data_IF_654690482581
#
_entry.id   IF_654690482581
#
_cell.length_a   1.000
_cell.length_b   1.000
_cell.length_c   1.000
_cell.angle_alpha   90.00
_cell.angle_beta   90.00
_cell.angle_gamma   90.00
#
_symmetry.space_group_name_H-M   'P 1'
#
loop_
_entity.id
_entity.type
_entity.pdbx_description
1 polymer ?
#
# COMPACT_ATOMS: atom_id res chain seq x y z
N UNK A 1 19.16 -40.74 57.14
CA UNK A 1 18.23 -39.73 55.92
C UNK A 1 18.80 -38.59 55.62
N UNK A 2 19.40 -38.11 54.90
CA UNK A 2 19.74 -36.92 53.77
C UNK A 2 18.59 -36.54 52.96
N UNK A 3 17.63 -35.46 52.91
CA UNK A 3 16.96 -35.13 52.17
C UNK A 3 17.32 -34.32 51.49
N UNK A 4 17.65 -34.85 50.09
CA UNK A 4 17.77 -33.87 48.94
C UNK A 4 17.21 -32.91 48.73
N UNK A 5 17.14 -31.53 48.77
CA UNK A 5 15.91 -30.49 48.21
C UNK A 5 16.68 -30.27 46.59
N UNK A 6 15.89 -30.34 45.77
CA UNK A 6 15.78 -29.83 44.37
C UNK A 6 15.38 -29.14 44.08
N UNK A 7 16.03 -27.55 43.92
CA UNK A 7 15.86 -26.44 43.67
C UNK A 7 15.33 -26.77 41.99
N UNK A 8 14.57 -26.25 41.72
CA UNK A 8 14.02 -26.09 39.95
C UNK A 8 14.34 -24.38 39.84
N UNK A 9 14.85 -24.31 39.14
CA UNK A 9 15.35 -22.88 39.23
C UNK A 9 14.66 -22.58 37.75
N UNK A 10 12.91 -21.98 37.65
CA UNK A 10 12.24 -21.76 36.32
C UNK A 10 13.36 -20.52 35.90
N UNK A 11 14.03 -20.56 34.93
CA UNK A 11 14.13 -19.69 33.82
C UNK A 11 13.05 -19.10 32.61
N UNK A 12 12.40 -17.69 33.35
CA UNK A 12 11.77 -16.76 32.65
C UNK A 12 12.21 -16.27 31.41
N UNK A 13 12.17 -16.86 30.15
CA UNK A 13 12.81 -16.41 29.19
C UNK A 13 11.57 -15.34 28.80
N UNK A 14 11.88 -13.58 29.12
CA UNK A 14 11.05 -12.51 28.82
C UNK A 14 11.56 -12.68 27.22
N UNK A 15 10.62 -12.77 26.27
CA UNK A 15 10.82 -12.72 25.18
C UNK A 15 10.09 -10.50 25.14
N UNK A 16 11.42 -10.16 24.78
CA UNK A 16 11.05 -8.84 24.44
C UNK A 16 10.70 -8.55 23.39
N UNK A 17 9.54 -8.69 23.50
CA UNK A 17 9.14 -8.14 22.23
C UNK A 17 9.29 -6.40 21.96
N UNK A 18 10.79 -5.97 20.94
CA UNK A 18 11.14 -4.99 20.86
C UNK A 18 9.92 -4.29 20.14
N UNK A 19 9.37 -3.54 19.90
CA UNK A 19 8.41 -2.79 19.10
C UNK A 19 9.46 -1.60 17.97
N UNK A 20 9.23 -2.86 16.85
CA UNK A 20 10.10 -2.59 16.06
C UNK A 20 9.94 -0.65 15.83
N UNK A 21 10.49 0.10 16.02
CA UNK A 21 10.98 1.16 15.79
C UNK A 21 11.05 1.89 14.50
N UNK A 22 9.49 2.55 13.76
CA UNK A 22 9.30 2.78 12.78
C UNK A 22 9.92 4.08 11.84
N UNK A 23 11.05 4.39 11.43
CA UNK A 23 11.06 5.71 10.79
C UNK A 23 9.99 6.35 10.26
N UNK A 24 9.53 7.89 10.37
CA UNK A 24 8.89 8.15 9.69
C UNK A 24 9.10 9.58 8.61
N UNK A 25 8.83 9.25 7.50
CA UNK A 25 9.76 10.31 6.35
C UNK A 25 8.54 11.52 5.94
N UNK A 26 8.28 12.80 6.07
CA UNK A 26 8.02 13.17 5.52
C UNK A 26 8.20 13.52 4.12
N UNK A 27 6.94 13.64 3.63
CA UNK A 27 6.90 13.92 1.94
C UNK A 27 7.24 14.87 1.43
N UNK A 28 6.56 16.14 1.83
CA UNK A 28 7.00 17.84 1.40
C UNK A 28 7.97 18.52 2.18
N UNK A 29 8.66 18.92 2.11
CA UNK A 29 9.97 19.54 2.80
C UNK A 29 9.36 21.06 3.02
N UNK A 30 8.56 21.80 2.79
CA UNK A 30 7.59 23.09 3.50
C UNK A 30 5.98 22.64 3.44
N UNK A 31 5.44 23.82 2.45
CA UNK A 31 4.07 23.89 2.40
C UNK A 31 3.68 22.97 1.52
N UNK A 32 2.61 22.08 2.01
CA UNK A 32 2.36 20.75 1.32
C UNK A 32 1.47 21.36 0.17
N UNK A 33 1.69 21.35 -1.23
CA UNK A 33 0.64 21.20 -2.26
C UNK A 33 -0.79 22.01 -2.50
N UNK A 34 -1.55 22.79 -2.04
CA UNK A 34 -2.65 23.12 -2.43
C UNK A 34 -3.36 23.23 -0.90
N UNK A 35 -2.60 22.59 0.30
CA UNK A 35 -2.73 22.36 1.59
C UNK A 35 -3.09 23.77 2.33
N UNK A 36 -4.18 23.84 2.52
CA UNK A 36 -4.25 25.38 3.04
C UNK A 36 -4.17 25.52 4.84
N UNK A 37 -4.69 24.23 5.95
CA UNK A 37 -4.25 24.18 7.30
C UNK A 37 -3.10 23.15 7.58
N UNK A 38 -2.11 23.57 8.32
CA UNK A 38 -1.31 22.56 9.05
C UNK A 38 -1.99 22.32 10.30
N UNK A 39 -2.62 20.68 10.31
CA UNK A 39 -3.26 20.51 11.71
C UNK A 39 -2.59 19.16 12.03
N UNK A 40 -2.67 19.01 13.06
CA UNK A 40 -2.18 17.22 13.66
C UNK A 40 -2.72 16.56 12.76
N UNK A 41 -2.55 15.20 12.73
CA UNK A 41 -3.04 13.99 12.55
C UNK A 41 -4.10 13.56 13.40
N UNK A 42 -5.35 13.20 13.28
CA UNK A 42 -6.30 12.92 14.16
C UNK A 42 -6.09 10.97 13.90
N UNK A 43 -6.06 10.57 14.96
CA UNK A 43 -5.84 9.08 15.35
C UNK A 43 -6.91 8.50 16.34
N UNK A 44 -8.18 7.65 15.76
CA UNK A 44 -9.08 7.56 16.59
C UNK A 44 -9.11 6.14 15.97
N UNK A 45 -9.45 5.00 17.19
CA UNK A 45 -9.62 3.91 17.33
C UNK A 45 -10.69 3.46 17.32
N UNK A 46 -11.36 2.13 16.27
CA UNK A 46 -13.05 2.05 15.57
C UNK A 46 -13.20 0.51 17.51
N UNK A 47 -14.71 1.07 17.24
CA UNK A 47 -14.92 -0.21 18.12
C UNK A 47 -14.62 -1.92 17.37
N UNK A 48 -14.49 -1.98 16.17
CA UNK A 48 -13.94 -3.07 15.54
C UNK A 48 -12.27 -3.14 15.53
N UNK A 49 -11.54 -2.26 16.23
CA UNK A 49 -9.75 -2.69 16.65
C UNK A 49 -9.45 -1.95 15.38
N UNK A 50 -10.35 -1.37 14.53
CA UNK A 50 -9.31 -0.32 13.40
C UNK A 50 -8.80 0.58 13.79
N UNK A 51 -7.41 0.91 13.73
CA UNK A 51 -6.89 2.32 13.85
C UNK A 51 -7.09 3.15 12.53
N UNK A 52 -7.83 4.09 13.52
CA UNK A 52 -8.54 5.14 11.89
C UNK A 52 -7.53 6.13 11.88
N UNK A 53 -7.01 6.92 10.85
CA UNK A 53 -6.40 8.50 10.94
C UNK A 53 -7.42 9.08 10.11
N UNK A 54 -7.41 10.23 10.58
CA UNK A 54 -8.21 11.70 9.83
C UNK A 54 -7.52 13.02 9.66
N UNK A 55 -8.36 13.83 9.19
CA UNK A 55 -7.41 14.89 9.00
C UNK A 55 -6.09 15.14 8.67
N UNK A 56 -5.83 14.05 7.73
CA UNK A 56 -3.96 14.44 7.75
C UNK A 56 -3.63 15.59 6.57
N UNK A 57 -2.95 16.43 6.98
CA UNK A 57 -2.93 17.65 6.24
C UNK A 57 -1.01 17.73 5.97
N UNK A 58 -0.36 16.84 6.70
CA UNK A 58 0.81 16.85 6.68
C UNK A 58 1.21 15.51 6.60
N UNK A 59 1.31 14.51 4.99
CA UNK A 59 1.58 13.30 4.51
C UNK A 59 2.59 12.81 5.06
N UNK A 60 2.97 11.85 5.53
CA UNK A 60 4.39 10.96 5.88
C UNK A 60 4.14 9.62 4.90
N UNK A 61 5.37 9.14 4.88
CA UNK A 61 5.60 7.38 4.78
C UNK A 61 6.63 6.91 6.25
N UNK A 62 5.37 5.87 6.78
CA UNK A 62 6.43 4.69 7.28
C UNK A 62 6.94 3.86 6.82
N UNK A 63 8.58 3.55 7.41
CA UNK A 63 9.13 2.83 6.82
C UNK A 63 9.60 1.54 6.96
N UNK A 64 9.37 0.50 6.31
CA UNK A 64 9.31 -0.96 6.97
C UNK A 64 10.61 -1.79 6.14
N UNK A 65 11.76 -1.27 6.71
CA UNK A 65 12.85 -2.32 6.22
C UNK A 65 13.35 -4.02 5.84
N UNK A 66 13.09 -4.47 5.23
CA UNK A 66 13.23 -6.27 5.30
C UNK A 66 14.71 -6.29 5.29
N UNK A 67 15.86 -7.36 6.48
CA UNK A 67 16.87 -7.40 6.20
C UNK A 67 17.58 -7.80 4.63
N UNK A 68 18.58 -7.47 3.51
CA UNK A 68 18.92 -7.99 2.66
C UNK A 68 19.33 -9.37 2.98
N UNK A 69 18.59 -10.41 2.59
CA UNK A 69 19.28 -12.06 2.41
C UNK A 69 20.64 -11.89 1.51
N UNK A 70 21.12 -11.25 0.71
CA UNK A 70 21.83 -11.76 -0.35
C UNK A 70 22.76 -10.71 -0.27
N UNK A 71 22.26 -9.32 0.21
CA UNK A 71 23.76 -8.31 0.52
C UNK A 71 23.09 -7.39 -0.87
N UNK A 72 21.99 -7.78 -1.70
CA UNK A 72 21.50 -6.96 -2.72
C UNK A 72 20.65 -5.87 -2.10
N UNK A 73 20.37 -5.12 -3.07
CA UNK A 73 18.78 -3.72 -2.65
C UNK A 73 17.96 -4.90 -2.91
N UNK A 74 16.77 -4.58 -1.58
CA UNK A 74 15.70 -5.32 -1.58
C UNK A 74 14.36 -4.79 -2.63
N UNK A 75 13.79 -5.54 -3.10
CA UNK A 75 12.60 -4.68 -3.70
C UNK A 75 11.68 -3.63 -2.68
N UNK A 76 11.00 -3.32 -3.20
CA UNK A 76 9.98 -2.61 -2.30
C UNK A 76 8.19 -2.04 -3.03
N UNK A 77 7.43 -1.93 -1.85
CA UNK A 77 6.04 -1.21 -1.80
C UNK A 77 5.51 -0.09 -1.36
N UNK A 78 5.26 0.83 -1.84
CA UNK A 78 4.37 2.00 -1.16
C UNK A 78 2.69 1.37 -1.30
N UNK A 79 2.46 1.28 0.17
CA UNK A 79 1.16 0.56 0.65
C UNK A 79 0.57 2.18 0.83
N UNK A 80 -0.72 2.11 0.19
CA UNK A 80 -1.64 3.24 -0.04
C UNK A 80 -3.19 2.33 0.80
N UNK A 81 -3.21 2.47 2.35
CA UNK A 81 -4.02 2.20 2.79
C UNK A 81 -6.17 2.85 2.83
N UNK A 82 -7.04 1.72 2.91
CA UNK A 82 -8.39 2.61 2.32
C UNK A 82 -9.18 3.31 3.21
N UNK A 83 -10.14 3.42 3.09
CA UNK A 83 -11.08 4.39 4.20
C UNK A 83 -11.97 5.31 3.41
N UNK A 84 -11.93 5.35 2.23
CA UNK A 84 -13.05 5.94 1.15
C UNK A 84 -12.70 7.42 1.49
N UNK A 85 -11.37 7.68 1.27
CA UNK A 85 -10.23 9.00 0.95
C UNK A 85 -11.22 9.72 1.96
N UNK A 86 -12.02 9.23 3.05
CA UNK A 86 -12.41 9.98 4.39
C UNK A 86 -11.22 10.07 5.88
N UNK A 87 -11.01 8.55 6.43
CA UNK A 87 -9.60 8.25 6.85
C UNK A 87 -8.80 7.14 6.26
N UNK A 88 -7.82 7.13 7.21
CA UNK A 88 -7.08 5.73 6.25
C UNK A 88 -6.92 4.34 7.68
N UNK A 89 -7.31 3.19 7.08
CA UNK A 89 -7.24 2.59 7.91
C UNK A 89 -5.82 1.41 8.10
N UNK A 90 -5.48 2.67 9.06
CA UNK A 90 -3.88 2.39 8.86
C UNK A 90 -3.08 1.78 9.92
N UNK A 91 -3.69 0.30 10.61
CA UNK A 91 -2.85 -0.10 10.92
C UNK A 91 -3.92 -1.72 9.88
N UNK A 92 -4.92 -2.10 10.05
CA UNK A 92 -5.23 -3.00 9.13
C UNK A 92 -4.88 -3.42 7.41
N UNK A 93 -4.76 -2.41 6.85
CA UNK A 93 -4.46 -1.75 5.30
C UNK A 93 -3.00 -1.29 5.18
N UNK A 94 -2.42 -1.29 6.33
CA UNK A 94 -1.23 -0.59 6.11
C UNK A 94 -0.28 -1.16 6.75
N UNK A 95 0.01 -0.97 8.10
CA UNK A 95 1.09 -1.69 8.72
C UNK A 95 0.78 -3.67 9.00
N UNK A 96 -0.10 -4.09 9.21
CA UNK A 96 0.19 -5.18 9.07
C UNK A 96 0.20 -5.99 7.61
N UNK A 97 0.11 -5.20 6.48
CA UNK A 97 0.42 -5.45 5.06
C UNK A 97 2.16 -5.18 5.05
N UNK A 98 2.36 -4.33 5.65
CA UNK A 98 4.21 -4.25 5.85
C UNK A 98 4.79 -5.26 6.42
N UNK A 99 4.11 -5.28 7.79
CA UNK A 99 4.40 -6.89 8.56
C UNK A 99 4.69 -7.83 7.42
N UNK A 100 3.54 -7.95 6.53
CA UNK A 100 3.40 -9.34 5.68
C UNK A 100 4.71 -9.52 4.63
N UNK A 101 4.24 -8.32 3.87
CA UNK A 101 5.62 -7.72 2.64
C UNK A 101 7.13 -7.65 2.95
N UNK A 102 7.46 -7.74 4.39
CA UNK A 102 8.67 -7.97 4.83
C UNK A 102 9.21 -9.24 5.17
N UNK A 103 7.80 -10.48 5.73
CA UNK A 103 7.80 -11.45 5.72
C UNK A 103 8.47 -12.34 4.51
N UNK A 104 7.77 -11.94 3.05
CA UNK A 104 8.16 -12.13 1.66
C UNK A 104 9.80 -11.45 1.66
N UNK A 105 10.72 -10.81 2.17
CA UNK A 105 11.67 -10.31 1.98
C UNK A 105 11.41 -9.26 1.03
N UNK A 106 10.63 -8.00 1.38
CA UNK A 106 10.14 -6.70 0.63
C UNK A 106 9.71 -5.97 1.50
N UNK A 107 10.68 -4.43 1.27
CA UNK A 107 10.59 -3.36 2.04
C UNK A 107 9.17 -2.87 1.84
N UNK A 108 8.54 -2.05 2.66
CA UNK A 108 6.87 -1.55 2.98
C UNK A 108 7.35 -0.16 3.33
N UNK A 109 6.31 0.82 2.64
CA UNK A 109 6.33 2.31 3.01
C UNK A 109 4.92 2.33 2.88
N UNK A 110 4.21 2.85 4.38
CA UNK A 110 3.26 2.94 4.63
C UNK A 110 3.09 4.45 4.03
N UNK A 111 1.85 4.52 3.26
CA UNK A 111 1.60 5.82 3.26
C UNK A 111 0.45 6.50 4.02
N UNK A 112 0.42 7.84 4.52
CA UNK A 112 -0.46 8.78 4.99
C UNK A 112 -0.78 9.66 4.11
N UNK A 113 -1.45 9.45 3.27
CA UNK A 113 -1.99 10.48 2.04
C UNK A 113 -3.15 11.21 2.52
N UNK A 114 -3.43 12.88 2.03
CA UNK A 114 -4.34 13.60 2.48
C UNK A 114 -5.64 13.02 2.60
N UNK A 115 -6.10 13.40 3.74
CA UNK A 115 -7.76 12.97 3.49
C UNK A 115 -8.07 13.90 4.74
N UNK A 116 -9.47 14.18 5.03
CA UNK A 116 -10.54 13.55 3.94
C UNK A 116 -10.59 14.58 2.49
N UNK A 117 -11.20 13.78 1.76
CA UNK A 117 -12.14 13.98 0.12
C UNK A 117 -11.09 14.75 -0.61
N UNK A 118 -9.52 14.65 -0.67
CA UNK A 118 -8.51 15.51 -0.89
C UNK A 118 -7.97 14.71 -2.36
N UNK A 119 -8.91 14.13 -3.33
CA UNK A 119 -8.59 13.03 -3.96
C UNK A 119 -7.55 13.02 -4.90
N UNK A 120 -7.02 14.50 -5.28
CA UNK A 120 -6.11 15.25 -6.37
C UNK A 120 -5.16 15.11 -4.61
N UNK A 121 -5.23 15.64 -4.10
CA UNK A 121 -4.20 16.17 -2.84
C UNK A 121 -3.19 14.54 -2.32
N UNK A 122 -4.62 13.70 -2.25
CA UNK A 122 -3.70 11.68 -2.00
C UNK A 122 -2.83 11.40 -3.77
N UNK A 123 -3.34 11.85 -4.42
CA UNK A 123 -2.26 11.52 -5.75
C UNK A 123 -1.25 12.25 -5.54
N UNK A 124 -1.07 13.16 -5.66
CA UNK A 124 0.28 14.69 -5.05
C UNK A 124 1.09 13.54 -4.41
N UNK A 125 0.44 13.17 -3.47
CA UNK A 125 1.33 12.39 -2.02
C UNK A 125 1.87 11.35 -2.53
N UNK A 126 0.69 9.74 -3.50
CA UNK A 126 1.37 9.35 -3.72
C UNK A 126 2.00 9.34 -4.58
N UNK A 127 2.14 9.66 -5.97
CA UNK A 127 3.26 10.21 -6.39
C UNK A 127 4.59 10.71 -6.13
N UNK A 128 4.50 11.68 -4.82
CA UNK A 128 5.75 12.09 -4.37
C UNK A 128 6.42 11.38 -3.20
N UNK A 129 5.46 10.32 -2.54
CA UNK A 129 6.26 8.97 -2.03
C UNK A 129 7.40 8.07 -2.82
N UNK A 130 6.52 7.89 -3.99
CA UNK A 130 7.38 6.75 -5.01
C UNK A 130 8.80 7.97 -5.67
N UNK A 131 8.71 9.16 -5.60
CA UNK A 131 9.96 9.87 -5.74
C UNK A 131 10.82 9.78 -4.62
N UNK A 132 10.56 9.57 -3.56
CA UNK A 132 10.90 10.12 -2.29
C UNK A 132 11.96 8.33 -2.21
N UNK A 133 11.48 7.63 -2.25
CA UNK A 133 11.71 6.32 -1.65
C UNK A 133 12.78 6.04 -3.10
N UNK A 134 12.75 6.11 -4.39
CA UNK A 134 13.50 6.52 -5.22
C UNK A 134 14.77 7.42 -5.03
N UNK A 135 14.59 8.47 -4.43
CA UNK A 135 15.68 9.30 -4.46
C UNK A 135 17.01 8.81 -2.97
N UNK A 136 15.89 8.09 -2.38
CA UNK A 136 16.59 7.11 -0.73
C UNK A 136 16.72 5.98 -0.77
N UNK A 137 17.22 5.52 -2.25
CA UNK A 137 16.87 4.14 -2.55
C UNK A 137 18.70 3.27 -2.00
N UNK A 138 19.38 4.00 -2.37
CA UNK A 138 21.17 4.08 -1.82
C UNK A 138 20.67 4.16 -0.38
N UNK A 139 20.44 4.74 0.34
CA UNK A 139 19.72 4.97 1.79
C UNK A 139 19.39 4.19 2.27
N UNK A 140 18.56 3.77 1.83
CA UNK A 140 17.53 2.57 2.30
C UNK A 140 17.59 0.96 1.95
N UNK A 141 18.56 0.77 1.01
CA UNK A 141 19.38 -0.38 0.66
C UNK A 141 17.84 -0.92 -0.44
N UNK A 142 17.52 0.18 -1.35
CA UNK A 142 15.95 -0.27 -2.20
C UNK A 142 16.35 -0.90 -3.22
N UNK A 143 15.92 -1.64 -4.20
CA UNK A 143 15.82 -1.85 -5.80
C UNK A 143 14.95 -0.54 -6.39
N UNK A 144 15.84 0.06 -6.91
CA UNK A 144 14.56 1.30 -7.88
C UNK A 144 14.12 0.74 -8.88
N UNK A 145 14.28 -0.45 -9.93
CA UNK A 145 13.71 -1.31 -10.38
C UNK A 145 12.77 -2.31 -10.30
N UNK A 146 12.37 -2.32 -8.74
CA UNK A 146 11.78 -2.95 -8.21
C UNK A 146 10.88 -2.16 -7.38
N UNK A 147 10.27 -0.97 -7.52
CA UNK A 147 9.57 -0.52 -6.63
C UNK A 147 8.03 -0.17 -7.28
N UNK A 148 6.80 -1.48 -6.21
CA UNK A 148 5.75 -1.05 -7.06
C UNK A 148 4.64 0.04 -6.37
N UNK A 149 3.15 -0.21 -6.29
CA UNK A 149 2.31 0.42 -5.48
C UNK A 149 1.40 -0.58 -5.16
N UNK A 150 0.81 -1.09 -3.61
CA UNK A 150 -0.42 -1.46 -3.62
C UNK A 150 -1.41 -0.64 -2.56
N UNK A 151 -2.71 -0.76 -3.06
CA UNK A 151 -3.66 0.22 -2.70
C UNK A 151 -4.93 -1.46 -1.75
N UNK A 152 -5.56 -0.63 -0.80
CA UNK A 152 -6.79 -1.33 -0.56
C UNK A 152 -7.96 -0.31 -0.61
N UNK A 153 -9.18 -0.96 -1.26
CA UNK A 153 -10.46 0.21 -1.55
C UNK A 153 -10.18 1.47 -2.06
N UNK A 154 -9.99 2.72 -1.45
CA UNK A 154 -10.21 4.08 -2.05
C UNK A 154 -8.35 4.03 -2.06
N UNK A 155 -7.32 2.95 -1.74
CA UNK A 155 -6.15 3.08 -1.71
C UNK A 155 -5.94 2.29 -3.19
N UNK A 156 -6.86 1.13 -3.46
CA UNK A 156 -6.82 0.74 -4.59
C UNK A 156 -7.16 1.28 -5.64
N UNK A 157 -8.03 2.46 -5.44
CA UNK A 157 -8.42 3.10 -6.30
C UNK A 157 -7.12 4.54 -6.70
N UNK A 158 -6.62 4.88 -5.74
CA UNK A 158 -5.32 5.66 -5.16
C UNK A 158 -4.15 5.58 -6.78
N UNK A 159 -3.98 3.62 -6.10
CA UNK A 159 -2.70 3.06 -6.44
C UNK A 159 -3.13 3.00 -8.44
N UNK A 160 -4.25 2.82 -8.52
CA UNK A 160 -4.50 2.48 -10.08
C UNK A 160 -4.43 3.81 -10.62
N UNK A 161 -4.78 5.10 -9.93
CA UNK A 161 -4.72 6.38 -10.86
C UNK A 161 -3.09 7.43 -10.38
N UNK A 162 -2.42 6.64 -9.71
CA UNK A 162 -1.26 6.73 -10.06
C UNK A 162 -0.25 6.33 -11.11
N UNK A 163 -0.86 4.63 -11.44
CA UNK A 163 -0.19 3.83 -12.49
C UNK A 163 -0.39 4.66 -13.57
N UNK A 164 -2.02 4.98 -14.04
CA UNK A 164 -2.73 5.49 -15.09
C UNK A 164 -2.29 7.14 -15.22
N UNK A 165 -1.83 7.87 -14.75
CA UNK A 165 -1.28 9.28 -14.90
C UNK A 165 0.73 9.12 -14.05
N UNK A 166 0.77 8.62 -13.82
CA UNK A 166 2.71 9.06 -13.69
C UNK A 166 2.97 9.36 -14.71
N UNK A 167 2.83 9.72 -16.19
CA UNK A 167 3.28 10.49 -16.70
C UNK A 167 2.84 12.49 -16.79
N UNK A 168 1.76 12.29 -15.83
CA UNK A 168 1.28 13.50 -15.98
C UNK A 168 2.38 14.87 -14.43
N UNK A 169 2.56 15.63 -14.40
CA UNK A 169 3.34 16.49 -13.91
C UNK A 169 1.85 17.17 -13.03
N UNK A 170 1.78 16.14 -12.23
CA UNK A 170 1.20 16.17 -10.54
C UNK A 170 1.13 17.60 -9.90
N UNK A 171 1.94 18.09 -9.75
CA UNK A 171 2.47 18.97 -8.79
C UNK A 171 3.98 20.20 -8.87
N UNK A 172 4.24 21.13 -9.01
CA UNK A 172 5.35 21.67 -9.07
C UNK A 172 6.48 21.17 -8.68
N UNK A 173 7.98 21.21 -8.92
CA UNK A 173 9.04 20.15 -8.81
C UNK A 173 9.53 21.04 -7.05
N UNK A 174 9.53 20.31 -5.83
CA UNK A 174 10.30 21.15 -4.76
C UNK A 174 11.46 20.71 -3.97
N UNK A 175 12.00 19.64 -5.10
CA UNK A 175 13.68 19.52 -4.74
C UNK A 175 14.12 18.40 -5.27
N UNK A 176 15.15 17.85 -5.17
CA UNK A 176 15.95 17.07 -6.15
C UNK A 176 14.83 15.78 -5.84
N UNK A 177 14.30 15.32 -5.00
CA UNK A 177 13.71 13.69 -5.32
C UNK A 177 12.78 13.88 -6.55
N UNK A 178 12.03 15.14 -7.07
CA UNK A 178 11.13 15.28 -7.90
C UNK A 178 11.76 15.21 -9.21
N UNK A 179 13.26 14.65 -9.57
CA UNK A 179 13.54 14.58 -10.90
C UNK A 179 13.45 12.76 -11.14
N UNK A 180 13.37 12.26 -10.02
CA UNK A 180 12.94 10.23 -10.31
C UNK A 180 11.56 10.84 -10.87
N UNK A 181 11.53 8.97 -10.96
CA UNK A 181 9.87 9.01 -12.20
C UNK A 181 9.15 8.27 -11.05
N UNK A 182 7.98 9.05 -11.12
CA UNK A 182 7.07 8.80 -10.74
C UNK A 182 5.92 6.94 -10.58
N UNK A 183 6.48 6.55 -11.65
CA UNK A 183 6.16 5.28 -12.33
C UNK A 183 6.06 4.18 -11.28
N UNK A 184 5.23 3.50 -11.34
CA UNK A 184 5.67 2.15 -10.20
C UNK A 184 5.71 1.25 -11.28
N UNK A 185 7.11 0.21 -10.75
CA UNK A 185 7.18 -1.27 -11.79
C UNK A 185 5.95 -2.29 -11.76
N UNK A 186 5.00 -2.18 -10.66
CA UNK A 186 3.91 -3.23 -10.70
C UNK A 186 3.04 -2.17 -9.54
N UNK A 187 1.85 -2.72 -9.54
CA UNK A 187 0.82 -2.47 -9.25
C UNK A 187 -0.63 -3.13 -8.96
N UNK A 188 -0.48 -3.45 -7.37
CA UNK A 188 -1.34 -4.58 -6.41
C UNK A 188 -2.54 -3.64 -6.02
N UNK A 189 -3.65 -4.23 -6.39
CA UNK A 189 -5.35 -3.68 -6.04
C UNK A 189 -5.97 -4.68 -5.05
N UNK A 190 -5.55 -4.60 -4.29
CA UNK A 190 -6.83 -5.25 -3.18
C UNK A 190 -8.71 -4.98 -2.97
N UNK A 191 -9.56 -5.51 -3.41
CA UNK A 191 -10.82 -4.85 -3.31
C UNK A 191 -11.08 -3.45 -3.31
N UNK A 192 -10.69 -3.38 -4.57
CA UNK A 192 -10.28 -1.58 -4.96
C UNK A 192 -11.93 -1.52 -5.00
N UNK A 193 -12.40 -0.14 -5.23
CA UNK A 193 -13.15 0.71 -4.80
C UNK A 193 -13.31 2.34 -5.85
N UNK A 194 -14.26 2.41 -6.40
CA UNK A 194 -14.04 3.95 -7.07
C UNK A 194 -13.50 3.91 -8.76
N UNK A 195 -13.18 2.86 -9.37
CA UNK A 195 -12.93 2.88 -10.49
C UNK A 195 -14.14 2.50 -11.72
N UNK A 196 -15.13 2.53 -11.73
CA UNK A 196 -16.06 2.13 -12.04
C UNK A 196 -16.90 3.30 -12.75
N UNK A 197 -16.85 4.50 -12.14
CA UNK A 197 -17.65 5.70 -12.68
C UNK A 197 -17.61 6.05 -13.89
N UNK A 198 -17.38 5.53 -15.36
CA UNK A 198 -17.39 5.52 -16.52
C UNK A 198 -19.02 5.40 -16.67
N UNK A 199 -19.29 6.14 -18.14
CA UNK A 199 -20.82 6.00 -18.96
C UNK A 199 -20.57 4.18 -18.85
N UNK A 200 -21.65 3.90 -18.75
CA UNK A 200 -22.39 2.38 -19.37
C UNK A 200 -20.92 1.29 -19.03
N UNK A 201 -21.03 1.61 -17.54
CA UNK A 201 -20.25 0.55 -16.62
C UNK A 201 -18.99 0.13 -17.13
N UNK A 202 -18.25 1.90 -17.36
CA UNK A 202 -16.68 1.90 -17.86
C UNK A 202 -16.08 2.41 -16.52
N UNK A 203 -14.52 1.97 -17.46
CA UNK A 203 -13.46 2.42 -16.02
C UNK A 203 -13.84 3.83 -16.12
N UNK A 204 -13.28 4.51 -14.98
CA UNK A 204 -13.14 5.84 -14.58
C UNK A 204 -12.66 6.91 -14.95
N UNK A 205 -13.35 8.07 -16.44
CA UNK A 205 -12.75 8.74 -17.27
C UNK A 205 -11.18 9.37 -16.68
N UNK A 206 -11.31 9.57 -15.42
CA UNK A 206 -9.58 9.80 -15.39
C UNK A 206 -8.66 8.87 -15.19
N UNK A 207 -8.86 7.80 -15.51
CA UNK A 207 -7.99 6.83 -15.83
C UNK A 207 -7.25 6.66 -17.55
N UNK A 208 -6.00 7.07 -17.14
CA UNK A 208 -5.20 7.43 -18.38
C UNK A 208 -4.54 5.63 -18.91
N UNK A 209 -5.14 4.81 -18.65
CA UNK A 209 -4.24 3.95 -18.67
C UNK A 209 -3.82 3.38 -20.48
N UNK A 210 -2.98 2.99 -20.57
CA UNK A 210 -1.87 2.70 -21.79
C UNK A 210 -0.68 1.82 -21.68
N UNK A 211 -0.47 1.30 -22.58
CA UNK A 211 0.55 0.10 -22.59
C UNK A 211 1.85 0.41 -22.05
N UNK A 212 2.53 1.29 -21.87
CA UNK A 212 3.45 1.33 -20.88
C UNK A 212 3.18 1.89 -19.27
N UNK A 213 1.87 1.84 -18.91
CA UNK A 213 0.91 1.46 -17.41
C UNK A 213 2.19 0.26 -17.07
N UNK A 214 1.99 0.03 -15.20
CA UNK A 214 2.79 -1.13 -14.70
C UNK A 214 2.05 -2.19 -15.17
N UNK A 215 1.92 -3.56 -14.93
CA UNK A 215 1.29 -4.62 -15.05
C UNK A 215 0.63 -4.67 -13.34
N UNK A 216 -0.52 -5.72 -13.34
CA UNK A 216 -1.65 -5.28 -12.51
C UNK A 216 -1.73 -6.56 -11.69
N UNK A 217 -2.01 -6.91 -10.20
CA UNK A 217 -2.37 -8.06 -9.87
C UNK A 217 -3.76 -7.03 -8.66
N UNK A 218 -4.67 -8.48 -8.99
CA UNK A 218 -6.17 -7.45 -8.98
C UNK A 218 -6.90 -8.50 -8.03
N UNK A 219 -7.14 -8.35 -6.73
CA UNK A 219 -8.05 -9.26 -6.28
C UNK A 219 -9.16 -8.78 -5.52
N UNK A 220 -10.43 -9.63 -5.80
CA UNK A 220 -11.75 -8.69 -5.43
C UNK A 220 -12.73 -10.07 -5.41
N UNK A 221 -13.81 -9.75 -4.41
CA UNK A 221 -15.33 -10.74 -4.38
C UNK A 221 -16.21 -9.96 -4.71
N UNK A 222 -17.40 -11.13 -5.25
CA UNK A 222 -18.61 -10.90 -5.67
C UNK A 222 -19.35 -10.19 -5.03
N UNK A 223 -19.24 -10.66 -3.64
CA UNK A 223 -20.29 -9.96 -2.64
C UNK A 223 -20.07 -8.82 -2.12
N UNK A 224 -18.76 -8.03 -2.39
CA UNK A 224 -17.85 -6.89 -2.39
C UNK A 224 -19.14 -5.68 -2.79
N UNK A 225 -19.71 -4.65 -2.35
CA UNK A 225 -20.85 -3.61 -3.34
C UNK A 225 -19.71 -3.20 -4.41
N UNK A 226 -18.20 -2.79 -3.78
CA UNK A 226 -17.28 -2.11 -5.05
C UNK A 226 -17.15 -3.42 -6.17
N UNK A 227 -17.07 -4.40 -6.37
CA UNK A 227 -16.95 -5.59 -6.81
C UNK A 227 -16.82 -5.40 -7.79
N UNK A 228 -17.64 -4.56 -9.17
CA UNK A 228 -17.70 -4.02 -10.31
C UNK A 228 -16.54 -3.64 -10.58
N UNK A 229 -16.09 -2.24 -9.68
CA UNK A 229 -14.62 -1.89 -9.95
C UNK A 229 -13.27 -2.68 -10.28
N UNK A 230 -13.22 -4.04 -9.54
CA UNK A 230 -12.33 -4.71 -10.56
C UNK A 230 -12.57 -5.59 -11.71
N UNK A 231 -13.53 -5.84 -12.29
CA UNK A 231 -14.41 -6.32 -13.46
C UNK A 231 -14.23 -5.16 -14.29
N UNK A 232 -14.45 -3.77 -14.38
CA UNK A 232 -14.10 -2.72 -15.81
C UNK A 232 -13.07 -2.33 -15.72
N UNK A 233 -11.98 -1.88 -14.70
CA UNK A 233 -10.52 -2.05 -14.46
C UNK A 233 -10.20 -3.33 -15.40
N UNK A 234 -10.09 -4.80 -14.85
CA UNK A 234 -9.30 -5.86 -15.75
C UNK A 234 -10.00 -5.80 -17.05
N UNK A 235 -10.89 -5.55 -17.38
CA UNK A 235 -11.78 -5.14 -19.08
C UNK A 235 -11.23 -4.40 -19.72
N UNK A 236 -10.44 -2.91 -19.28
CA UNK A 236 -10.02 -1.97 -19.70
C UNK A 236 -8.20 -2.50 -19.97
N UNK A 237 -7.92 -2.81 -18.46
CA UNK A 237 -5.96 -2.98 -18.62
C UNK A 237 -5.98 -4.54 -20.08
N UNK A 238 -6.90 -5.45 -20.35
CA UNK A 238 -6.96 -6.01 -21.62
C UNK A 238 -7.02 -5.26 -22.75
N UNK A 239 -7.79 -4.42 -22.90
CA UNK A 239 -8.13 -3.47 -24.31
C UNK A 239 -7.16 -2.63 -24.41
N UNK A 240 -6.32 -2.45 -23.51
CA UNK A 240 -4.59 -1.59 -23.42
C UNK A 240 -3.57 -2.06 -23.71
N UNK A 241 -3.38 -3.69 -24.25
CA UNK A 241 -2.76 -4.80 -23.67
C UNK A 241 -1.65 -4.51 -22.32
N UNK A 242 -1.98 -4.30 -21.05
CA UNK A 242 -1.66 -4.34 -20.43
C UNK A 242 -1.41 -5.38 -19.29
N UNK A 243 -0.78 -6.33 -18.97
CA UNK A 243 -0.95 -7.26 -18.03
C UNK A 243 -1.02 -7.46 -17.13
N UNK A 244 -2.73 -8.14 -16.61
CA UNK A 244 -3.22 -8.22 -15.50
C UNK A 244 -3.29 -9.71 -15.32
N UNK A 245 -3.17 -9.94 -13.54
CA UNK A 245 -3.74 -11.11 -12.94
C UNK A 245 -5.31 -10.94 -12.35
N UNK A 246 -6.24 -11.41 -12.49
CA UNK A 246 -7.71 -11.18 -11.65
C UNK A 246 -7.90 -12.59 -10.72
N UNK A 247 -7.98 -12.64 -9.71
CA UNK A 247 -8.76 -13.20 -8.36
C UNK A 247 -10.02 -12.63 -8.34
N UNK A 248 -11.02 -13.51 -8.69
CA UNK A 248 -12.15 -12.85 -8.35
C UNK A 248 -13.16 -13.70 -7.79
N UNK A 249 -13.25 -13.82 -6.06
CA UNK A 249 -14.05 -14.76 -5.47
C UNK A 249 -15.59 -14.77 -5.52
N UNK A 250 -16.57 -15.79 -5.23
CA UNK A 250 -17.35 -15.81 -4.79
C UNK A 250 -17.71 -14.80 -3.10
N UNK A 251 -17.08 -14.63 -2.60
CA UNK A 251 -17.50 -14.14 -1.06
C UNK A 251 -16.57 -13.59 -0.35
N UNK A 252 -16.43 -12.75 0.39
CA UNK A 252 -15.50 -12.48 1.23
C UNK A 252 -15.83 -10.81 1.79
N UNK A 253 -16.97 -10.29 1.23
CA UNK A 253 -17.17 -8.89 1.47
C UNK A 253 -16.04 -8.14 1.03
N UNK A 254 -16.06 -6.69 1.88
CA UNK A 254 -15.37 -6.06 2.05
C UNK A 254 -14.30 -5.29 3.25
N UNK A 255 -12.98 -4.75 3.40
CA UNK A 255 -12.54 -4.23 4.19
C UNK A 255 -12.06 -5.48 4.92
N UNK A 256 -11.50 -6.57 4.48
CA UNK A 256 -11.29 -7.43 5.15
C UNK A 256 -9.76 -7.74 5.51
N UNK A 257 -8.89 -6.72 4.90
CA UNK A 257 -7.31 -6.86 5.04
C UNK A 257 -6.14 -8.42 5.39
N UNK A 258 -5.93 -8.52 6.45
CA UNK A 258 -5.40 -10.03 6.47
C UNK A 258 -5.71 -10.88 7.63
N UNK A 259 -6.91 -10.03 8.08
CA UNK A 259 -7.62 -10.84 9.91
C UNK A 259 -7.95 -11.95 9.19
N UNK A 260 -8.06 -13.11 9.95
CA UNK A 260 -8.60 -14.30 9.90
C UNK A 260 -10.01 -14.20 10.05
N UNK A 261 -10.62 -15.57 9.28
CA UNK A 261 -11.97 -15.86 9.94
C UNK A 261 -12.48 -15.13 8.10
N UNK A 262 -11.95 -14.87 7.05
CA UNK A 262 -12.81 -14.99 6.19
C UNK A 262 -11.81 -15.26 4.58
N UNK A 263 -12.40 -16.20 4.34
CA UNK A 263 -11.54 -17.21 3.12
C UNK A 263 -11.11 -15.76 2.18
N UNK A 264 -11.31 -14.65 1.49
CA UNK A 264 -10.76 -14.21 1.09
C UNK A 264 -9.40 -13.49 1.57
N UNK A 265 -9.72 -13.07 2.63
CA UNK A 265 -8.15 -12.30 3.40
C UNK A 265 -6.76 -13.54 3.90
N UNK A 266 -7.50 -14.73 3.72
CA UNK A 266 -6.84 -15.76 3.88
C UNK A 266 -6.01 -16.31 2.82
N UNK A 267 -6.56 -16.39 1.49
CA UNK A 267 -6.58 -16.82 0.07
C UNK A 267 -5.37 -15.77 -0.67
N UNK A 268 -5.93 -13.95 -0.67
CA UNK A 268 -5.27 -13.32 -1.39
C UNK A 268 -4.19 -13.02 -0.70
N UNK A 269 -3.43 -12.94 -0.04
CA UNK A 269 -1.98 -12.95 0.56
C UNK A 269 -1.08 -13.96 -0.58
N UNK A 270 -1.94 -15.65 -0.16
CA UNK A 270 -1.12 -16.31 -1.12
C UNK A 270 -0.77 -16.91 -2.45
N UNK A 271 -1.89 -16.33 -2.61
CA UNK A 271 -2.23 -15.83 -4.61
C UNK A 271 -0.85 -14.78 -4.72
N UNK A 272 -1.11 -13.56 -4.12
CA UNK A 272 -0.62 -12.49 -4.31
C UNK A 272 1.01 -12.66 -3.84
N UNK A 273 1.53 -13.32 -3.02
CA UNK A 273 3.03 -13.51 -2.80
C UNK A 273 3.84 -14.18 -3.82
N UNK A 274 2.82 -15.19 -4.95
CA UNK A 274 2.87 -16.27 -5.48
C UNK A 274 3.36 -15.46 -6.99
N UNK A 275 2.61 -14.47 -7.34
CA UNK A 275 2.52 -13.10 -8.03
C UNK A 275 4.02 -12.65 -8.21
N UNK A 276 4.14 -11.93 -6.77
CA UNK A 276 5.09 -11.37 -6.35
C UNK A 276 6.78 -11.63 -6.49
N UNK A 277 6.35 -13.40 -6.51
CA UNK A 277 7.74 -13.83 -6.18
C UNK A 277 8.37 -14.22 -7.46
N UNK A 278 7.23 -14.75 -8.54
CA UNK A 278 7.61 -14.98 -9.81
C UNK A 278 8.14 -13.53 -10.84
N UNK A 279 7.82 -12.35 -9.63
CA UNK A 279 8.40 -11.34 -10.94
C UNK A 279 9.55 -10.36 -10.34
N UNK A 280 10.06 -10.73 -9.01
CA UNK A 280 10.66 -10.00 -8.10
C UNK A 280 12.07 -11.02 -7.88
N UNK A 281 11.87 -12.03 -7.96
CA UNK A 281 12.44 -13.10 -7.29
C UNK A 281 13.00 -13.64 -8.53
N UNK A 282 13.23 -13.37 -9.52
CA UNK A 282 14.29 -14.65 -10.81
C UNK A 282 15.66 -14.90 -10.57
#
# INVERSE_FOLDING_TARGET
>A
MKTLILSIVFYTIMVQVQAQQHSEIKLWPGQVPSEKLTKANDIEASENGVLRVSQVTDPTIEVYLTPSKSGKPTPAVVVCPGGGYSILALDLEGREIAVWLNSLGISAFVLHYRVPMKKEGALQDAARAMRIVRSKAAELNINIAQLGIMGFSAGGSLSARLNSRYAESLYLPVDKADEFSTRPDFCILIYPAYLDSGANNTVSPELKLSVSSAPFFIFQTSDDPYGNSALVMTSALRKEKIPVELHFYASGGHGYGLRPGNKAAEDWPIVCASWLKARLFK
#
